data_IF_116372437633
#
_entry.id   IF_116372437633
#
_cell.length_a   1.000
_cell.length_b   1.000
_cell.length_c   1.000
_cell.angle_alpha   90.00
_cell.angle_beta   90.00
_cell.angle_gamma   90.00
#
_symmetry.space_group_name_H-M   'P 1'
#
loop_
_entity.id
_entity.type
_entity.pdbx_description
1 polymer ?
#
# COMPACT_ATOMS: atom_id res chain seq x y z
N UNK A 1 -46.69 14.07 -21.40
CA UNK A 1 -45.80 13.00 -21.35
C UNK A 1 -44.40 14.45 -21.32
N UNK A 2 -43.43 14.17 -20.24
CA UNK A 2 -42.61 14.90 -20.18
C UNK A 2 -41.35 14.13 -19.58
N UNK A 3 -40.31 14.00 -20.86
CA UNK A 3 -39.07 13.09 -20.38
C UNK A 3 -38.27 13.85 -19.20
N UNK A 4 -38.37 12.71 -18.18
CA UNK A 4 -37.08 13.44 -17.04
C UNK A 4 -36.04 12.93 -17.34
N UNK A 5 -34.99 13.67 -17.46
CA UNK A 5 -33.69 13.30 -17.75
C UNK A 5 -33.16 13.02 -16.76
N UNK A 6 -32.72 11.93 -16.55
CA UNK A 6 -31.60 10.99 -15.29
C UNK A 6 -29.93 11.34 -15.20
N UNK A 7 -30.58 13.16 -14.70
CA UNK A 7 -29.19 13.62 -14.04
C UNK A 7 -28.46 12.31 -13.42
N UNK A 8 -27.19 11.95 -14.01
CA UNK A 8 -26.43 11.36 -13.43
C UNK A 8 -25.71 12.07 -11.97
N UNK A 9 -25.87 11.31 -11.21
CA UNK A 9 -25.82 11.99 -9.04
C UNK A 9 -23.94 12.54 -9.71
N UNK A 10 -23.51 13.72 -9.89
CA UNK A 10 -21.97 14.01 -9.90
C UNK A 10 -21.75 13.94 -9.23
N UNK A 11 -20.88 13.41 -8.73
CA UNK A 11 -19.99 13.36 -6.72
C UNK A 11 -18.48 14.44 -7.13
N UNK A 12 -18.77 15.14 -7.01
CA UNK A 12 -17.62 16.12 -7.53
C UNK A 12 -16.10 15.87 -6.98
N UNK A 13 -16.38 15.47 -5.86
CA UNK A 13 -14.78 14.75 -5.07
C UNK A 13 -14.39 13.95 -5.44
N UNK A 14 -15.16 12.49 -6.38
CA UNK A 14 -14.61 11.51 -7.12
C UNK A 14 -14.12 12.03 -8.39
N UNK A 15 -14.87 12.89 -9.09
CA UNK A 15 -14.41 12.97 -10.70
C UNK A 15 -13.07 13.84 -10.41
N UNK A 16 -12.71 14.08 -9.45
CA UNK A 16 -10.96 14.35 -9.41
C UNK A 16 -9.64 13.08 -9.35
N UNK A 17 -10.37 11.93 -9.05
CA UNK A 17 -9.86 10.98 -8.17
C UNK A 17 -9.72 9.88 -9.83
N UNK A 18 -10.98 9.97 -10.22
CA UNK A 18 -11.17 8.93 -11.40
C UNK A 18 -11.18 9.38 -12.66
N UNK A 19 -10.58 11.01 -12.90
CA UNK A 19 -10.23 11.24 -13.81
C UNK A 19 -9.45 11.17 -14.82
N UNK A 20 -9.33 11.00 -15.90
CA UNK A 20 -8.22 10.65 -17.29
C UNK A 20 -7.15 10.71 -16.84
N UNK A 21 -6.69 11.87 -15.87
CA UNK A 21 -5.47 12.71 -15.94
C UNK A 21 -4.68 11.61 -15.12
N UNK A 22 -5.19 10.76 -14.27
CA UNK A 22 -4.94 9.74 -12.74
C UNK A 22 -4.75 8.12 -13.50
N UNK A 23 -5.37 7.87 -14.49
CA UNK A 23 -5.87 6.80 -14.86
C UNK A 23 -4.60 6.11 -16.07
N UNK A 24 -3.40 5.60 -14.78
CA UNK A 24 -2.37 4.97 -15.77
C UNK A 24 -2.73 3.60 -16.87
N UNK A 25 -3.38 2.98 -16.40
CA UNK A 25 -4.07 1.63 -17.32
C UNK A 25 -5.62 1.60 -17.09
N UNK A 26 -5.81 0.79 -18.38
CA UNK A 26 -7.25 -0.09 -17.90
C UNK A 26 -6.81 -1.39 -18.93
N UNK A 27 -6.97 -2.69 -18.00
CA UNK A 27 -6.60 -4.36 -18.30
C UNK A 27 -7.61 -5.01 -18.14
N UNK A 28 -7.16 -6.43 -18.53
CA UNK A 28 -8.86 -7.40 -18.21
C UNK A 28 -7.90 -8.17 -17.21
N UNK A 29 -8.67 -7.92 -15.97
CA UNK A 29 -8.12 -9.46 -14.54
C UNK A 29 -8.66 -10.21 -14.25
N UNK A 30 -8.38 -11.15 -14.03
CA UNK A 30 -9.75 -12.64 -13.33
C UNK A 30 -10.09 -12.41 -12.29
N UNK A 31 -9.36 -11.85 -11.43
CA UNK A 31 -10.18 -11.42 -10.10
C UNK A 31 -9.31 -9.81 -9.76
N UNK A 32 -10.09 -9.32 -8.53
CA UNK A 32 -9.47 -8.00 -8.16
C UNK A 32 -8.21 -8.22 -7.26
N UNK A 33 -7.81 -9.52 -6.93
CA UNK A 33 -6.20 -9.85 -6.60
C UNK A 33 -5.51 -9.81 -7.28
N UNK A 34 -5.55 -10.40 -8.83
CA UNK A 34 -4.89 -10.15 -10.07
C UNK A 34 -4.70 -8.72 -10.61
N UNK A 35 -5.90 -7.65 -10.13
CA UNK A 35 -6.17 -6.31 -10.39
C UNK A 35 -4.92 -5.66 -9.88
N UNK A 36 -4.93 -5.86 -8.27
CA UNK A 36 -3.95 -5.43 -7.31
C UNK A 36 -2.45 -6.09 -7.53
N UNK A 37 -2.20 -6.93 -7.54
CA UNK A 37 -1.06 -7.30 -8.10
C UNK A 37 0.06 -6.77 -9.36
N UNK A 38 -0.91 -6.69 -10.25
CA UNK A 38 -0.64 -5.75 -11.78
C UNK A 38 -0.20 -4.44 -10.87
N UNK A 39 -0.96 -3.99 -10.24
CA UNK A 39 -0.39 -2.43 -9.51
C UNK A 39 0.59 -2.43 -8.67
N UNK A 40 0.86 -3.36 -8.03
CA UNK A 40 1.88 -3.51 -7.21
C UNK A 40 3.33 -3.60 -8.15
N UNK A 41 3.41 -4.09 -9.27
CA UNK A 41 4.52 -3.94 -10.04
C UNK A 41 5.24 -2.85 -11.02
N UNK A 42 4.24 -1.80 -10.45
CA UNK A 42 3.67 -0.33 -11.40
C UNK A 42 4.73 0.59 -10.47
N UNK A 43 5.15 1.29 -10.78
CA UNK A 43 5.97 2.49 -10.30
C UNK A 43 5.32 3.61 -9.69
N UNK A 44 4.53 3.59 -10.33
CA UNK A 44 3.28 4.81 -10.59
C UNK A 44 1.77 4.52 -9.65
N UNK A 45 1.97 3.68 -9.65
CA UNK A 45 0.80 2.66 -9.36
C UNK A 45 0.31 2.86 -7.56
N UNK A 46 -1.07 3.37 -7.46
CA UNK A 46 -1.18 3.90 -6.34
C UNK A 46 -2.61 3.35 -5.41
N UNK A 47 -3.49 3.05 -6.80
CA UNK A 47 -4.62 2.46 -6.59
C UNK A 47 -5.58 1.30 -7.67
N UNK A 48 -6.29 0.87 -7.40
CA UNK A 48 -7.23 -0.04 -8.16
C UNK A 48 -8.57 -0.16 -8.49
N UNK A 49 -9.34 -0.15 -9.68
CA UNK A 49 -10.46 -0.07 -9.64
C UNK A 49 -10.81 -1.58 -10.00
N UNK A 50 -11.55 -2.31 -9.83
CA UNK A 50 -11.82 -3.52 -10.32
C UNK A 50 -13.14 -3.70 -10.48
N UNK A 51 -13.80 -3.61 -11.91
CA UNK A 51 -15.27 -4.07 -12.25
C UNK A 51 -16.00 -5.54 -12.02
N UNK A 52 -16.27 -6.44 -11.34
CA UNK A 52 -16.48 -7.50 -11.28
C UNK A 52 -17.44 -8.49 -12.70
N UNK A 53 -18.41 -7.25 -13.05
CA UNK A 53 -19.38 -8.26 -14.34
C UNK A 53 -18.48 -7.90 -15.28
N UNK A 54 -17.37 -7.23 -16.25
CA UNK A 54 -16.93 -7.09 -16.85
C UNK A 54 -15.50 -7.30 -16.56
N UNK A 55 -14.66 -7.38 -15.42
CA UNK A 55 -13.14 -7.99 -15.30
C UNK A 55 -12.35 -6.81 -15.59
N UNK A 56 -12.67 -5.71 -15.85
CA UNK A 56 -12.25 -4.18 -15.92
C UNK A 56 -11.14 -3.91 -15.09
N UNK A 57 -9.69 -3.89 -15.08
CA UNK A 57 -9.14 -3.39 -14.15
C UNK A 57 -9.02 -1.92 -14.38
N UNK A 58 -8.62 -0.90 -13.53
CA UNK A 58 -7.78 0.31 -13.66
C UNK A 58 -7.36 0.65 -12.49
N UNK A 59 -6.10 0.83 -13.29
CA UNK A 59 -4.61 1.47 -12.38
C UNK A 59 -4.68 3.01 -12.26
N UNK A 60 -4.21 3.57 -11.04
CA UNK A 60 -4.52 4.90 -10.86
C UNK A 60 -3.12 5.40 -10.25
N UNK A 61 -2.77 6.50 -10.10
CA UNK A 61 -1.34 7.20 -9.34
C UNK A 61 -1.75 7.86 -8.49
N UNK A 62 -2.46 7.95 -7.76
CA UNK A 62 -3.26 8.15 -6.72
C UNK A 62 -3.75 7.80 -5.05
N UNK A 63 -3.58 7.70 -4.55
CA UNK A 63 -3.66 6.73 -3.47
C UNK A 63 -5.77 7.62 -2.71
N UNK A 64 -5.88 6.81 -2.06
CA UNK A 64 -7.55 7.20 -1.48
C UNK A 64 -7.77 7.88 -0.28
N UNK A 65 -6.49 7.86 0.14
CA UNK A 65 -5.77 8.44 1.75
C UNK A 65 -6.42 10.21 2.12
N UNK A 66 -7.63 10.23 1.94
CA UNK A 66 -8.76 11.41 3.51
C UNK A 66 -10.10 11.11 3.29
N UNK A 67 -10.11 9.41 2.93
CA UNK A 67 -11.98 9.48 3.01
C UNK A 67 -12.51 7.90 3.23
N UNK A 68 -12.48 7.30 4.73
CA UNK A 68 -13.08 5.83 4.63
C UNK A 68 -14.34 6.36 3.93
N UNK A 69 -14.24 5.40 3.06
CA UNK A 69 -16.57 5.24 2.40
C UNK A 69 -16.37 3.35 1.93
N UNK A 70 -16.58 2.61 3.24
CA UNK A 70 -17.85 1.70 3.20
C UNK A 70 -18.46 2.05 2.28
N UNK A 71 -19.12 1.26 1.00
CA UNK A 71 -20.73 2.05 0.10
C UNK A 71 -20.39 2.78 -1.07
N UNK A 72 -20.02 2.61 -2.04
CA UNK A 72 -20.24 2.99 -3.37
C UNK A 72 -20.32 2.04 -4.50
N UNK A 73 -21.58 1.52 -4.35
CA UNK A 73 -22.05 0.55 -5.16
C UNK A 73 -22.46 0.98 -7.13
N UNK A 74 -21.26 1.69 -7.94
CA UNK A 74 -21.69 1.68 -9.18
C UNK A 74 -21.09 0.17 -9.82
N UNK A 75 -22.58 0.06 -10.31
CA UNK A 75 -22.64 -1.51 -11.37
C UNK A 75 -21.47 -1.87 -11.30
N UNK A 76 -20.79 -2.91 -10.33
CA UNK A 76 -19.60 -4.01 -9.86
C UNK A 76 -18.19 -3.60 -9.91
N UNK A 77 -18.11 -2.09 -9.71
CA UNK A 77 -17.04 -1.46 -9.50
C UNK A 77 -16.71 -1.87 -8.00
N UNK A 78 -15.29 -2.35 -7.41
CA UNK A 78 -14.73 -2.09 -6.45
C UNK A 78 -13.65 -1.40 -6.06
N UNK A 79 -13.10 -0.48 -5.28
CA UNK A 79 -12.26 0.18 -5.27
C UNK A 79 -10.63 -0.49 -4.34
N UNK A 80 -9.61 -0.38 -4.65
CA UNK A 80 -8.59 -0.58 -3.36
C UNK A 80 -7.48 0.10 -3.59
N UNK A 81 -6.74 0.79 -2.60
CA UNK A 81 -5.45 1.18 -2.06
C UNK A 81 -4.41 -0.03 -2.40
N UNK A 82 -3.85 0.16 -3.62
CA UNK A 82 -2.92 -1.15 -3.28
C UNK A 82 -1.39 -0.51 -1.91
N UNK A 83 -2.15 -1.42 -1.17
CA UNK A 83 -0.27 -1.27 -0.34
C UNK A 83 0.65 -2.16 -0.77
N UNK A 84 1.51 -1.70 -0.63
CA UNK A 84 2.73 -0.58 -0.43
C UNK A 84 2.47 -0.31 -1.52
N UNK A 85 1.73 0.97 -1.89
CA UNK A 85 1.81 1.04 -3.11
C UNK A 85 3.13 2.45 -4.22
N UNK A 86 3.85 1.93 -3.17
CA UNK A 86 5.13 2.91 -3.19
C UNK A 86 6.24 2.07 -2.18
N UNK A 87 6.05 0.62 -2.82
CA UNK A 87 7.33 -0.46 -2.39
C UNK A 87 8.82 0.44 -2.87
N UNK A 88 9.62 0.17 -2.15
CA UNK A 88 11.13 0.86 -2.39
C UNK A 88 11.66 -0.16 -3.41
N UNK A 89 11.38 -0.41 -5.20
CA UNK A 89 12.23 -1.03 -5.41
C UNK A 89 13.17 -1.72 -5.65
N UNK A 90 14.09 -1.10 -5.06
CA UNK A 90 15.88 -1.52 -4.36
C UNK A 90 15.38 -2.56 -3.36
N UNK A 91 16.41 -3.33 -2.96
CA UNK A 91 16.71 -4.08 -1.80
C UNK A 91 16.99 -3.27 -0.29
N UNK A 92 17.26 -4.37 0.75
CA UNK A 92 17.34 -3.00 1.97
C UNK A 92 18.46 -1.82 1.89
N UNK A 93 17.43 -0.83 2.35
CA UNK A 93 18.07 0.73 2.26
C UNK A 93 18.72 1.10 3.47
N UNK A 94 20.12 1.02 3.48
CA UNK A 94 20.80 1.40 4.44
C UNK A 94 21.35 3.11 5.03
N UNK A 95 20.70 3.52 6.02
CA UNK A 95 20.41 4.86 6.69
C UNK A 95 21.15 4.65 8.01
N UNK A 96 21.42 6.14 8.59
CA UNK A 96 22.13 6.34 9.82
C UNK A 96 20.78 7.36 10.56
N UNK A 97 19.67 6.83 9.88
CA UNK A 97 18.19 7.16 10.61
C UNK A 97 18.09 6.03 12.09
N UNK A 98 17.40 6.95 12.79
CA UNK A 98 17.11 6.09 14.28
C UNK A 98 15.62 5.49 14.05
N UNK A 99 14.83 5.94 13.28
CA UNK A 99 13.69 4.95 13.16
C UNK A 99 13.14 5.22 11.91
N UNK A 100 12.03 4.97 11.81
CA UNK A 100 11.10 5.43 10.02
C UNK A 100 10.41 6.42 10.14
N UNK A 101 10.74 7.37 11.28
CA UNK A 101 9.99 8.69 10.99
C UNK A 101 10.52 9.31 11.10
N UNK A 102 12.37 9.22 11.05
CA UNK A 102 13.83 10.33 10.90
C UNK A 102 13.78 9.50 9.09
N UNK A 103 13.63 8.00 8.75
CA UNK A 103 13.87 7.99 7.11
C UNK A 103 12.63 8.85 6.15
N UNK A 104 11.57 8.95 6.95
CA UNK A 104 10.37 10.25 6.10
C UNK A 104 11.16 11.29 6.24
N UNK A 105 11.71 11.98 7.30
CA UNK A 105 11.80 13.51 7.55
C UNK A 105 13.41 13.35 6.53
N UNK A 106 14.44 12.38 6.27
CA UNK A 106 14.77 12.53 5.03
C UNK A 106 14.59 12.52 3.48
N UNK A 107 13.90 12.12 3.59
CA UNK A 107 12.62 13.09 2.06
C UNK A 107 12.56 11.33 1.49
N UNK A 108 12.88 10.08 1.92
CA UNK A 108 12.19 8.53 1.66
C UNK A 108 10.99 8.51 1.38
N UNK A 109 10.29 8.26 0.13
CA UNK A 109 9.14 8.37 -0.09
C UNK A 109 7.91 6.88 0.27
N UNK A 110 9.17 6.01 -0.57
CA UNK A 110 8.60 4.67 -0.19
C UNK A 110 8.83 3.70 0.82
N UNK A 111 7.95 3.24 1.17
CA UNK A 111 7.95 2.41 2.24
C UNK A 111 8.79 0.68 1.65
N UNK A 112 9.27 0.44 2.48
CA UNK A 112 10.14 -1.08 2.27
C UNK A 112 11.26 -1.14 3.48
N UNK A 113 12.05 -2.35 3.16
CA UNK A 113 13.05 -2.31 4.54
C UNK A 113 14.53 -1.64 4.52
N UNK A 114 14.09 -0.60 5.45
CA UNK A 114 15.33 -0.03 5.71
C UNK A 114 15.96 -0.56 7.13
N UNK A 115 17.35 -0.49 7.12
CA UNK A 115 18.45 0.17 8.26
C UNK A 115 18.28 1.21 9.16
N UNK A 116 17.81 0.95 10.00
CA UNK A 116 17.77 1.98 11.17
C UNK A 116 19.32 1.76 12.00
N UNK A 117 19.43 2.82 12.97
CA UNK A 117 20.17 3.23 13.97
C UNK A 117 19.33 3.33 14.86
N UNK A 118 18.85 2.59 15.59
CA UNK A 118 18.14 3.22 16.83
C UNK A 118 19.21 3.71 18.19
N UNK A 119 20.46 3.21 18.26
CA UNK A 119 21.33 3.57 18.67
C UNK A 119 22.82 3.65 18.46
N UNK A 120 24.06 4.17 18.51
CA UNK A 120 25.14 3.89 17.67
C UNK A 120 25.93 2.82 17.40
N UNK A 121 25.73 1.63 17.73
CA UNK A 121 26.40 0.19 17.83
C UNK A 121 24.89 -1.11 17.63
N UNK A 122 23.79 -0.24 17.10
CA UNK A 122 22.77 -1.46 17.03
C UNK A 122 22.08 -0.77 15.68
N UNK A 123 22.32 -1.70 14.65
CA UNK A 123 21.57 -1.19 13.29
C UNK A 123 20.17 -2.52 13.40
N UNK A 124 19.66 -2.33 12.70
CA UNK A 124 18.47 -3.14 12.99
C UNK A 124 17.61 -3.10 11.21
N UNK A 125 17.17 -4.15 10.92
CA UNK A 125 16.87 -3.97 9.41
C UNK A 125 15.06 -4.14 9.98
N UNK A 126 14.11 -2.94 9.58
CA UNK A 126 12.86 -3.00 9.17
C UNK A 126 12.25 -2.40 8.48
N UNK A 127 10.88 -2.74 8.91
CA UNK A 127 9.98 -2.22 7.02
C UNK A 127 9.14 -0.95 8.30
N UNK A 128 9.50 0.19 7.13
CA UNK A 128 9.61 1.46 7.27
C UNK A 128 8.06 1.55 6.18
N UNK A 129 7.05 1.51 7.00
CA UNK A 129 5.34 1.89 6.35
C UNK A 129 5.41 3.52 6.27
N UNK A 130 5.92 4.46 5.24
CA UNK A 130 5.90 5.57 4.78
C UNK A 130 5.01 6.48 4.32
N UNK A 131 3.55 5.67 4.21
CA UNK A 131 2.05 6.18 3.84
C UNK A 131 1.05 6.34 4.89
N UNK A 132 0.81 4.50 5.26
CA UNK A 132 -0.26 4.14 6.09
C UNK A 132 -0.45 5.40 6.95
N UNK A 133 -1.81 5.90 7.16
CA UNK A 133 -1.96 7.24 8.55
C UNK A 133 -1.28 7.85 8.44
N UNK A 134 -0.25 8.59 7.21
CA UNK A 134 0.55 9.48 7.31
C UNK A 134 2.05 9.12 7.82
N UNK A 135 2.00 8.26 7.35
CA UNK A 135 3.32 7.29 7.47
C UNK A 135 3.76 7.46 8.63
N UNK A 136 5.51 7.31 8.68
CA UNK A 136 6.45 7.29 9.79
C UNK A 136 6.49 5.86 10.57
N UNK A 137 5.88 4.76 10.26
CA UNK A 137 5.95 3.79 11.26
C UNK A 137 6.93 2.56 10.85
N UNK A 138 7.65 2.49 12.07
CA UNK A 138 8.42 1.39 12.06
C UNK A 138 7.79 0.16 12.59
N UNK A 139 7.51 -0.78 11.77
CA UNK A 139 6.75 -1.70 12.11
C UNK A 139 7.54 -2.80 12.57
N UNK A 140 6.96 -3.18 13.83
CA UNK A 140 7.56 -4.16 14.78
C UNK A 140 7.18 -5.81 14.80
N UNK A 141 6.68 -5.75 14.07
CA UNK A 141 5.92 -7.21 13.76
C UNK A 141 5.14 -7.43 12.70
N UNK A 142 4.85 -8.42 11.38
CA UNK A 142 4.07 -8.44 10.51
C UNK A 142 3.61 -10.32 10.41
N UNK A 143 2.65 -10.58 10.07
CA UNK A 143 1.91 -11.41 9.78
C UNK A 143 1.30 -11.09 8.64
N UNK A 144 1.86 -12.18 7.38
CA UNK A 144 0.91 -12.31 6.02
C UNK A 144 0.24 -13.55 5.71
N UNK A 145 1.29 -14.99 5.70
CA UNK A 145 0.91 -16.06 5.28
C UNK A 145 0.87 -16.88 5.66
N UNK A 146 1.76 -17.16 7.22
CA UNK A 146 2.10 -17.96 8.26
C UNK A 146 3.58 -18.73 7.92
N UNK A 147 4.78 -18.52 6.72
CA UNK A 147 5.58 -18.66 6.86
C UNK A 147 6.78 -18.86 7.68
N UNK A 148 6.48 -18.07 8.66
CA UNK A 148 7.83 -17.69 9.92
C UNK A 148 6.91 -18.49 11.45
N UNK A 149 7.32 -19.31 11.84
CA UNK A 149 7.01 -19.95 13.17
C UNK A 149 7.20 -18.98 14.14
N UNK A 150 5.81 -18.60 15.05
CA UNK A 150 6.39 -17.56 15.86
C UNK A 150 6.07 -18.10 17.66
N UNK A 151 6.46 -19.66 17.44
CA UNK A 151 6.12 -20.07 18.25
C UNK A 151 7.62 -20.61 18.88
N UNK A 152 8.19 -19.43 19.12
CA UNK A 152 10.11 -19.54 19.69
C UNK A 152 10.21 -19.39 21.33
N UNK A 153 11.54 -19.89 21.77
CA UNK A 153 12.09 -19.65 22.94
C UNK A 153 12.40 -18.41 23.02
N UNK A 154 12.45 -17.11 24.49
CA UNK A 154 12.84 -16.14 24.48
C UNK A 154 13.83 -15.23 24.23
N UNK A 155 14.63 -16.22 23.57
CA UNK A 155 15.84 -15.41 23.21
C UNK A 155 15.97 -15.08 21.76
N UNK A 156 15.13 -16.04 21.33
CA UNK A 156 14.74 -15.05 19.58
C UNK A 156 13.75 -13.74 19.88
N UNK A 157 12.51 -13.87 20.84
CA UNK A 157 11.94 -12.42 20.64
C UNK A 157 12.72 -11.73 21.30
N UNK A 158 14.04 -11.68 22.35
CA UNK A 158 15.04 -10.90 22.21
C UNK A 158 15.74 -10.20 21.35
N UNK A 159 16.09 -11.14 20.49
CA UNK A 159 17.13 -11.11 19.28
C UNK A 159 16.54 -10.43 18.17
N UNK A 160 15.38 -10.92 17.69
CA UNK A 160 14.59 -10.98 16.38
C UNK A 160 14.44 -12.32 15.39
N UNK A 161 13.24 -12.10 15.16
CA UNK A 161 13.40 -13.61 13.85
C UNK A 161 12.80 -13.22 12.75
N UNK A 162 12.69 -14.02 11.60
CA UNK A 162 11.96 -14.01 10.17
C UNK A 162 12.80 -12.87 9.72
N UNK A 163 11.81 -12.24 8.03
CA UNK A 163 12.34 -11.45 7.02
C UNK A 163 10.94 -9.93 6.83
N UNK A 164 11.74 -8.90 7.73
CA UNK A 164 11.20 -7.75 7.34
C UNK A 164 10.02 -7.19 5.98
N UNK A 165 10.76 -8.31 4.99
CA UNK A 165 9.85 -8.16 3.70
C UNK A 165 8.20 -9.41 3.75
N UNK A 166 8.39 -10.24 4.68
CA UNK A 166 7.50 -10.89 4.39
C UNK A 166 6.88 -11.24 6.22
N UNK A 167 7.27 -11.95 6.99
CA UNK A 167 7.02 -11.87 8.35
C UNK A 167 7.97 -12.12 9.46
N UNK A 168 7.99 -11.12 10.36
CA UNK A 168 9.02 -11.14 11.46
C UNK A 168 8.73 -10.03 12.73
N UNK A 169 9.47 -10.69 13.40
CA UNK A 169 9.97 -9.68 14.81
C UNK A 169 10.92 -8.71 14.93
N UNK A 170 11.38 -7.74 15.39
CA UNK A 170 12.39 -6.94 14.91
C UNK A 170 13.20 -7.62 16.26
#
# INVERSE_FOLDING_TARGET
MQNRAQTSKRNIQYDNVYKSDNLLWTVKKSSVVACIASCADHIDCRSVAFNGNDRRCQAFNKDFTNQLVTGISESGWSHYEVYPGNICKTGIIDTTARDCSEVKSEGHNCSGVYTISPSNDIKKDVWCDLYTQGGRWTVLQQRRNGSVDFDRVWSHYENGFGDPNTEYWI
#
